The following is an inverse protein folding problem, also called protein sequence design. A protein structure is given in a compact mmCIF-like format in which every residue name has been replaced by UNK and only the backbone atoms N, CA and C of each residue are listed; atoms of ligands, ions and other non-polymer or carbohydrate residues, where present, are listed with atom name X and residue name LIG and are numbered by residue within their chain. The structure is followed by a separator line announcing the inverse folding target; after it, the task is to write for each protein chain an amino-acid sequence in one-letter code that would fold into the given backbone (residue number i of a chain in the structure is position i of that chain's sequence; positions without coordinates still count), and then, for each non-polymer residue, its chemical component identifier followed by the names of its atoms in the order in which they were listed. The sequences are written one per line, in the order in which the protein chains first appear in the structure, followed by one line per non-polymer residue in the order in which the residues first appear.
data_IF_815607568871
#
_entry.id   IF_815607568871
#
_cell.length_a   1.000
_cell.length_b   1.000
_cell.length_c   1.000
_cell.angle_alpha   90.00
_cell.angle_beta   90.00
_cell.angle_gamma   90.00
#
_symmetry.space_group_name_H-M   'P 1'
#
loop_
_entity.id
_entity.type
_entity.pdbx_description
1 polymer ?
#
# COMPACT_ATOMS: atom_id res chain seq x y z
N UNK A 1 -2.67 -14.63 24.67
CA UNK A 1 -1.82 -14.06 23.67
C UNK A 1 -0.53 -13.11 24.30
N UNK A 2 0.88 -12.97 24.31
CA UNK A 2 1.73 -12.06 24.56
C UNK A 2 1.64 -10.53 23.62
N UNK A 3 2.16 -9.64 24.36
CA UNK A 3 1.91 -8.29 24.42
C UNK A 3 1.44 -7.97 22.74
N UNK A 4 2.99 -8.49 22.72
CA UNK A 4 3.18 -8.19 20.82
C UNK A 4 2.47 -8.60 19.64
N UNK A 5 1.59 -9.77 19.82
CA UNK A 5 0.81 -10.17 19.09
C UNK A 5 -0.46 -9.01 19.05
N UNK A 6 -0.83 -8.75 20.24
CA UNK A 6 -1.85 -7.83 20.51
C UNK A 6 -1.44 -6.34 19.62
N UNK A 7 -0.26 -6.08 19.34
CA UNK A 7 0.42 -4.76 18.81
C UNK A 7 -0.16 -5.29 17.57
N UNK A 8 0.79 -6.03 16.71
CA UNK A 8 0.80 -6.85 15.43
C UNK A 8 -0.64 -6.35 14.64
N UNK A 9 -1.89 -7.41 15.54
CA UNK A 9 -3.03 -7.35 15.41
C UNK A 9 -3.53 -5.83 15.55
N UNK A 10 -3.26 -4.82 15.95
CA UNK A 10 -3.93 -4.02 16.08
C UNK A 10 -3.27 -2.66 14.86
N UNK A 11 -2.24 -3.11 14.64
CA UNK A 11 -1.57 -2.55 13.40
C UNK A 11 -2.26 -2.75 12.26
N UNK A 12 -2.24 -4.32 11.95
CA UNK A 12 -3.16 -4.79 10.41
C UNK A 12 -4.04 -4.12 10.60
N UNK A 13 -5.08 -4.69 11.44
CA UNK A 13 -6.49 -3.67 11.77
C UNK A 13 -6.85 -2.27 11.09
N UNK A 14 -5.37 -1.55 11.84
CA UNK A 14 -6.15 -0.11 11.11
C UNK A 14 -5.56 0.21 9.66
N UNK A 15 -4.30 -0.62 9.57
CA UNK A 15 -4.19 -0.55 7.75
C UNK A 15 -5.11 -1.26 6.67
N UNK A 16 -5.74 -2.47 7.55
CA UNK A 16 -6.81 -2.85 6.69
C UNK A 16 -8.00 -1.72 6.61
N UNK A 17 -8.08 -0.96 7.15
CA UNK A 17 -9.19 0.33 7.08
C UNK A 17 -8.67 1.13 6.30
N UNK A 18 -7.27 1.44 6.42
CA UNK A 18 -7.05 2.69 5.59
C UNK A 18 -6.81 2.34 4.83
N UNK A 19 -6.59 0.95 3.55
CA UNK A 19 -6.58 0.22 2.73
C UNK A 19 -7.64 0.76 1.77
N UNK A 20 -8.77 0.34 2.80
CA UNK A 20 -10.13 0.25 2.55
C UNK A 20 -10.67 1.63 1.55
N UNK A 21 -10.13 2.39 2.56
CA UNK A 21 -10.70 4.24 2.64
C UNK A 21 -9.91 4.61 1.56
N UNK A 22 -8.34 4.44 1.39
CA UNK A 22 -7.46 4.92 0.65
C UNK A 22 -8.23 4.33 -0.97
N UNK A 23 -8.63 3.02 -1.16
CA UNK A 23 -9.25 2.65 -2.16
C UNK A 23 -10.48 3.02 -2.82
N UNK A 24 -11.08 3.53 -1.86
CA UNK A 24 -12.83 3.66 -1.98
C UNK A 24 -12.43 5.80 -2.14
N UNK A 25 -11.82 6.17 -1.31
CA UNK A 25 -12.12 8.10 -2.02
C UNK A 25 -11.04 8.34 -2.32
N UNK A 26 -9.60 7.40 -2.11
CA UNK A 26 -8.60 8.35 -2.80
C UNK A 26 -8.23 9.04 -1.73
N UNK A 27 -6.36 9.04 -1.64
CA UNK A 27 -5.67 9.36 -0.61
C UNK A 27 -6.57 11.37 -0.06
N UNK A 28 -6.56 11.98 -1.34
CA UNK A 28 -6.99 13.76 -0.98
C UNK A 28 -8.41 13.54 -0.37
N UNK A 29 -9.32 12.80 -0.51
CA UNK A 29 -10.94 12.96 -0.52
C UNK A 29 -10.47 11.94 1.44
N UNK A 30 -9.43 11.16 1.64
CA UNK A 30 -9.72 10.12 2.86
C UNK A 30 -9.24 10.84 3.97
N UNK A 31 -9.72 11.00 5.28
CA UNK A 31 -9.41 11.57 6.55
C UNK A 31 -9.61 10.43 7.72
N UNK A 32 -8.44 10.09 8.58
CA UNK A 32 -7.94 9.79 9.81
C UNK A 32 -9.50 9.47 10.61
N UNK A 33 -10.63 10.22 10.04
CA UNK A 33 -11.59 9.93 10.56
C UNK A 33 -12.78 8.91 10.15
N UNK A 34 -12.79 8.40 8.69
CA UNK A 34 -13.01 7.38 8.60
C UNK A 34 -12.63 5.89 8.39
N UNK A 35 -11.25 6.31 8.87
CA UNK A 35 -10.53 5.05 9.34
C UNK A 35 -11.06 4.56 10.26
N UNK A 36 -11.52 5.11 11.40
CA UNK A 36 -11.96 5.12 12.85
C UNK A 36 -13.25 4.04 12.84
N UNK A 37 -12.86 2.99 13.55
CA UNK A 37 -13.89 1.65 13.63
C UNK A 37 -14.24 1.40 15.18
N UNK A 38 -14.68 1.59 15.73
CA UNK A 38 -15.21 1.20 17.19
C UNK A 38 -15.64 -0.40 17.08
N UNK A 39 -16.63 -0.76 15.91
CA UNK A 39 -16.78 -2.17 16.17
C UNK A 39 -15.77 -3.01 15.61
N UNK A 40 -14.67 -2.29 15.09
CA UNK A 40 -13.44 -3.73 15.24
C UNK A 40 -12.50 -2.62 15.91
N UNK A 41 -12.81 -2.31 17.31
CA UNK A 41 -11.39 -1.73 18.29
C UNK A 41 -10.55 -0.49 17.86
N UNK A 42 -10.95 -0.14 16.98
CA UNK A 42 -9.96 0.60 16.08
C UNK A 42 -10.80 2.45 16.70
N UNK A 43 -9.89 2.95 17.77
CA UNK A 43 -10.21 4.32 17.95
C UNK A 43 -9.52 5.48 17.30
N UNK A 44 -9.39 6.60 17.26
CA UNK A 44 -8.34 7.74 16.94
C UNK A 44 -6.97 7.33 17.63
N UNK A 45 -7.11 7.44 18.85
CA UNK A 45 -6.38 7.25 19.48
C UNK A 45 -5.26 6.41 19.37
N UNK A 46 -5.97 4.94 19.12
CA UNK A 46 -5.30 4.14 18.49
C UNK A 46 -4.35 4.07 17.20
N UNK A 47 -4.94 4.83 16.33
CA UNK A 47 -4.72 5.07 15.01
C UNK A 47 -2.73 5.97 15.07
N UNK A 48 -3.21 7.09 15.93
CA UNK A 48 -2.27 8.24 16.51
C UNK A 48 -1.25 7.60 17.05
N UNK A 49 -1.79 6.46 17.69
CA UNK A 49 -0.31 6.08 18.70
C UNK A 49 0.10 5.04 17.68
N UNK A 50 0.40 4.06 16.23
CA UNK A 50 1.11 3.72 15.61
C UNK A 50 1.30 4.44 14.14
N UNK A 51 0.54 5.43 13.88
CA UNK A 51 0.95 6.61 12.41
C UNK A 51 0.34 7.97 12.67
N UNK A 52 1.56 8.45 12.80
CA UNK A 52 1.70 9.79 13.62
C UNK A 52 0.80 11.31 12.49
N UNK A 53 0.71 10.52 10.89
CA UNK A 53 -0.12 11.39 10.43
C UNK A 53 -1.06 10.36 9.13
N UNK A 54 -1.67 11.35 8.43
CA UNK A 54 -2.46 10.49 7.80
C UNK A 54 -1.84 10.12 6.44
N UNK A 55 -0.46 11.02 6.15
CA UNK A 55 0.81 10.53 5.26
C UNK A 55 1.32 9.39 5.68
N UNK A 56 1.86 9.16 6.82
CA UNK A 56 2.51 7.88 7.41
C UNK A 56 1.51 6.83 7.07
N UNK A 57 0.34 6.81 7.52
CA UNK A 57 -0.50 5.87 7.28
C UNK A 57 -0.78 5.53 5.30
N UNK A 58 -0.68 6.77 4.94
CA UNK A 58 -1.18 6.09 3.48
C UNK A 58 0.50 5.23 2.99
N UNK A 59 1.26 6.33 3.37
CA UNK A 59 3.05 5.93 2.77
C UNK A 59 3.12 4.31 3.34
N UNK A 60 2.73 3.98 4.41
CA UNK A 60 2.83 2.27 4.60
C UNK A 60 1.54 1.15 3.99
N UNK A 61 0.76 2.26 3.41
CA UNK A 61 -0.38 1.25 2.79
C UNK A 61 0.18 1.56 1.18
N UNK A 62 1.42 2.42 0.64
CA UNK A 62 1.74 2.59 0.07
C UNK A 62 2.99 1.39 -0.34
N UNK A 63 4.12 1.02 0.84
CA UNK A 63 4.53 -0.18 0.79
C UNK A 63 4.35 -1.05 0.58
N UNK A 64 3.33 -1.69 1.52
CA UNK A 64 2.48 -2.60 1.27
C UNK A 64 2.13 -3.19 -0.15
N UNK A 65 1.70 -2.31 -0.66
CA UNK A 65 1.08 -2.37 -2.25
C UNK A 65 2.28 -2.76 -2.81
N UNK A 66 3.80 -1.98 -2.61
CA UNK A 66 4.59 -2.39 -3.66
C UNK A 66 5.39 -3.47 -3.08
N UNK A 67 5.31 -3.63 -1.60
CA UNK A 67 5.82 -5.23 -1.36
C UNK A 67 5.12 -6.62 -2.36
N UNK A 68 3.79 -6.62 -1.76
CA UNK A 68 3.17 -7.18 -2.36
C UNK A 68 3.25 -7.60 -3.80
N UNK A 69 3.12 -6.60 -4.55
CA UNK A 69 3.34 -6.85 -6.30
C UNK A 69 4.59 -7.22 -6.43
N UNK A 70 5.77 -6.68 -5.67
CA UNK A 70 6.85 -7.03 -6.41
C UNK A 70 6.91 -8.91 -5.54
N UNK A 71 6.23 -9.24 -4.81
CA UNK A 71 6.53 -10.65 -4.45
C UNK A 71 5.94 -11.55 -5.37
N UNK A 72 4.72 -10.88 -5.70
CA UNK A 72 3.77 -11.38 -7.26
C UNK A 72 4.78 -12.01 -8.48
N UNK A 73 5.06 -10.57 -8.90
CA UNK A 73 5.74 -10.64 -9.71
C UNK A 73 7.36 -11.40 -9.50
N UNK A 74 8.09 -11.64 -8.35
CA UNK A 74 9.23 -12.71 -8.58
C UNK A 74 8.52 -13.63 -8.65
N UNK A 75 7.14 -14.18 -8.17
CA UNK A 75 6.78 -15.77 -8.24
C UNK A 75 5.92 -16.23 -9.25
N UNK A 76 5.70 -15.05 -10.20
CA UNK A 76 5.00 -15.48 -11.35
C UNK A 76 6.11 -14.59 -12.88
N UNK A 77 7.17 -14.15 -12.80
CA UNK A 77 8.05 -13.88 -13.69
C UNK A 77 8.86 -14.74 -13.96
N UNK A 78 9.33 -15.72 -14.77
CA UNK A 78 9.96 -16.89 -15.16
C UNK A 78 10.91 -16.06 -16.40
N UNK A 79 11.75 -14.97 -16.62
CA UNK A 79 12.49 -14.03 -17.78
C UNK A 79 13.73 -15.01 -17.94
N UNK A 80 14.14 -15.17 -18.87
CA UNK A 80 15.64 -15.97 -19.18
C UNK A 80 16.10 -14.94 -19.45
N UNK A 81 16.97 -13.55 -19.11
CA UNK A 81 17.11 -12.00 -19.32
C UNK A 81 18.38 -11.93 -20.22
N UNK A 82 18.79 -13.54 -20.89
CA UNK A 82 19.93 -13.27 -21.98
C UNK A 82 19.09 -13.44 -23.21
N UNK A 83 18.11 -14.14 -23.48
CA UNK A 83 17.21 -14.83 -24.75
C UNK A 83 15.89 -14.03 -25.09
N UNK A 84 15.50 -12.95 -23.74
CA UNK A 84 14.11 -12.98 -23.72
C UNK A 84 14.28 -11.04 -24.36
N UNK A 85 13.35 -10.65 -25.00
CA UNK A 85 13.53 -8.86 -25.97
C UNK A 85 12.94 -8.22 -24.73
N UNK A 86 13.04 -6.98 -24.90
CA UNK A 86 12.47 -5.82 -23.94
C UNK A 86 10.64 -6.06 -23.92
N UNK A 87 10.39 -5.96 -25.20
CA UNK A 87 8.76 -5.82 -25.61
C UNK A 87 8.61 -7.50 -24.67
N UNK A 88 9.05 -8.37 -24.94
CA UNK A 88 8.18 -9.73 -24.03
C UNK A 88 8.90 -9.53 -22.57
N UNK A 89 9.89 -9.04 -22.25
CA UNK A 89 9.84 -8.68 -20.48
C UNK A 89 9.24 -7.20 -20.40
N UNK A 90 8.63 -6.49 -21.02
CA UNK A 90 7.92 -5.74 -20.81
C UNK A 90 5.83 -6.13 -20.90
N UNK A 91 6.17 -6.85 -21.73
CA UNK A 91 4.26 -7.54 -22.12
C UNK A 91 4.40 -8.43 -20.90
N UNK A 92 5.29 -9.28 -20.31
CA UNK A 92 4.51 -10.35 -19.13
C UNK A 92 4.60 -9.12 -17.94
N UNK A 93 5.77 -8.60 -17.51
CA UNK A 93 5.37 -7.72 -16.66
C UNK A 93 4.30 -6.95 -16.59
N UNK A 94 3.42 -6.50 -17.81
CA UNK A 94 1.99 -5.46 -17.99
C UNK A 94 1.00 -7.04 -17.48
N UNK A 95 1.05 -8.17 -18.25
CA UNK A 95 0.31 -9.05 -17.62
C UNK A 95 0.48 -9.49 -16.48
N UNK A 96 1.24 -9.66 -15.91
CA UNK A 96 1.51 -10.53 -14.54
C UNK A 96 0.93 -9.02 -13.48
N UNK A 97 1.35 -7.98 -13.63
CA UNK A 97 0.81 -6.71 -12.78
C UNK A 97 -0.59 -6.52 -12.91
N UNK A 98 -1.30 -6.71 -14.36
CA UNK A 98 -2.90 -7.05 -13.85
C UNK A 98 -3.70 -7.90 -13.27
N UNK A 99 -3.42 -9.35 -13.57
CA UNK A 99 -3.29 -9.83 -12.81
C UNK A 99 -3.33 -10.02 -11.15
N UNK A 100 -2.64 -9.68 -10.81
CA UNK A 100 -2.20 -8.88 -9.65
C UNK A 100 -3.32 -8.02 -9.12
N UNK A 101 -3.36 -6.60 -9.43
CA UNK A 101 -4.72 -5.62 -9.42
C UNK A 101 -5.71 -6.47 -9.57
N UNK A 102 -5.86 -7.18 -10.49
CA UNK A 102 -7.29 -8.06 -10.45
C UNK A 102 -8.08 -8.47 -9.27
N UNK A 103 -6.94 -9.37 -8.90
CA UNK A 103 -6.98 -10.11 -7.64
C UNK A 103 -6.86 -9.31 -6.40
N UNK A 104 -6.31 -8.41 -6.17
CA UNK A 104 -6.09 -7.18 -5.02
C UNK A 104 -6.57 -5.61 -5.45
N UNK A 105 -7.72 -5.41 -5.85
CA UNK A 105 -8.69 -4.27 -6.29
C UNK A 105 -8.15 -2.99 -5.14
N UNK A 106 -8.43 -3.29 -4.23
CA UNK A 106 -7.91 -1.94 -3.32
C UNK A 106 -6.52 -1.59 -3.40
N UNK A 107 -5.49 -2.36 -4.03
CA UNK A 107 -3.99 -1.91 -4.28
C UNK A 107 -3.96 -1.25 -5.49
N UNK A 108 -5.17 -1.64 -6.41
CA UNK A 108 -5.22 -0.75 -7.75
C UNK A 108 -4.95 0.85 -7.38
N UNK A 109 -5.80 1.20 -7.05
CA UNK A 109 -6.04 2.67 -6.81
C UNK A 109 -4.85 3.34 -5.99
N UNK A 110 -4.39 2.67 -4.80
CA UNK A 110 -2.99 3.28 -3.81
C UNK A 110 -2.17 3.31 -4.95
N UNK A 111 -2.00 2.17 -5.77
CA UNK A 111 -1.02 1.80 -6.84
C UNK A 111 -0.94 3.39 -7.90
N UNK A 112 -1.63 3.66 -8.63
CA UNK A 112 -2.37 4.70 -9.21
C UNK A 112 -2.46 5.84 -8.68
N UNK A 113 -2.51 5.95 -7.63
CA UNK A 113 -2.60 7.08 -6.98
C UNK A 113 -0.82 7.91 -6.32
N UNK A 114 -0.08 6.32 -5.82
CA UNK A 114 1.67 6.51 -5.59
C UNK A 114 1.89 6.82 -6.85
N UNK A 115 2.14 6.54 -8.15
CA UNK A 115 2.56 6.35 -9.45
C UNK A 115 2.32 7.98 -9.80
N UNK A 116 1.11 8.26 -10.58
CA UNK A 116 0.47 8.99 -11.06
C UNK A 116 0.27 10.27 -10.67
N UNK A 117 0.48 10.44 -9.16
CA UNK A 117 0.32 11.75 -8.08
C UNK A 117 2.16 12.16 -8.26
N UNK A 118 2.31 12.04 -9.22
CA UNK A 118 4.18 13.16 -9.15
C UNK A 118 3.53 14.48 -8.37
N UNK A 119 4.19 14.51 -7.25
CA UNK A 119 4.71 15.72 -6.53
C UNK A 119 4.93 15.57 -5.25
N UNK A 120 4.13 14.94 -4.38
CA UNK A 120 4.00 15.45 -2.98
C UNK A 120 4.89 14.15 -2.43
N UNK A 121 4.80 13.23 -2.92
CA UNK A 121 5.79 11.86 -2.27
C UNK A 121 7.46 11.89 -1.90
N UNK A 122 7.87 12.75 -3.28
CA UNK A 122 8.88 13.27 -3.19
C UNK A 122 9.61 14.28 -2.23
N UNK A 123 8.59 15.05 -1.52
CA UNK A 123 8.45 15.93 -0.65
C UNK A 123 8.66 15.56 0.92
N UNK A 124 7.82 14.11 0.96
CA UNK A 124 8.18 13.53 2.31
C UNK A 124 9.52 12.48 2.62
N UNK A 125 9.53 11.82 1.47
CA UNK A 125 11.20 11.69 1.43
C UNK A 125 12.29 11.81 1.50
N UNK A 126 11.98 13.70 1.54
CA UNK A 126 13.18 14.39 1.53
C UNK A 126 13.69 15.23 3.15
N UNK A 127 12.85 14.55 3.72
CA UNK A 127 12.85 15.32 5.46
C UNK A 127 13.80 14.65 6.61
N UNK A 128 14.29 13.65 6.03
CA UNK A 128 15.21 12.35 6.97
C UNK A 128 16.87 12.36 6.13
N UNK A 129 16.91 13.31 5.29
CA UNK A 129 18.32 13.45 4.83
C UNK A 129 18.69 14.75 4.33
N UNK A 130 18.57 15.62 5.82
CA UNK A 130 19.93 16.86 5.46
C UNK A 130 19.38 17.56 6.81
#
# INVERSE_FOLDING_TARGET
MRQEERKIQARRKIMDNALLEFATRGYSASSVNNIYDSEQGISKGLIYHYFKSKDELFLACVEECFEQLKEYIQNHIFIETESSSLKECLSQYYKTRMIFFHENPLYQKIFCEAVIMDIFLFGVVKKETI
#
